data_IF_785788428341
#
_entry.id   IF_785788428341
#
_cell.length_a   1.000
_cell.length_b   1.000
_cell.length_c   1.000
_cell.angle_alpha   90.00
_cell.angle_beta   90.00
_cell.angle_gamma   90.00
#
_symmetry.space_group_name_H-M   'P 1'
#
loop_
_entity.id
_entity.type
_entity.pdbx_description
1 polymer ?
#
# COMPACT_ATOMS: atom_id res chain seq x y z
N UNK A 1 -6.09 -21.96 -7.95
CA UNK A 1 -4.60 -21.23 -6.97
C UNK A 1 -4.18 -20.44 -7.99
N UNK A 2 -3.52 -20.90 -8.79
CA UNK A 2 -2.20 -20.04 -9.55
C UNK A 2 -2.52 -18.41 -9.69
N UNK A 3 -4.27 -18.16 -10.19
CA UNK A 3 -4.63 -16.94 -10.03
C UNK A 3 -4.27 -16.34 -9.07
N UNK A 4 -4.68 -16.57 -7.95
CA UNK A 4 -4.82 -15.88 -6.71
C UNK A 4 -3.64 -15.70 -6.15
N UNK A 5 -2.60 -16.51 -6.49
CA UNK A 5 -0.74 -16.57 -5.95
C UNK A 5 -0.12 -15.14 -6.94
N UNK A 6 -0.43 -14.99 -8.15
CA UNK A 6 -0.71 -14.62 -8.97
C UNK A 6 -0.96 -12.79 -8.86
N UNK A 7 -1.95 -12.67 -8.58
CA UNK A 7 -2.51 -11.57 -8.05
C UNK A 7 -2.18 -10.74 -7.08
N UNK A 8 -1.96 -11.99 -5.72
CA UNK A 8 -1.56 -11.60 -4.20
C UNK A 8 -0.32 -10.87 -4.54
N UNK A 9 1.03 -11.88 -5.66
CA UNK A 9 2.38 -10.98 -5.50
C UNK A 9 2.50 -9.93 -6.07
N UNK A 10 1.41 -9.63 -7.48
CA UNK A 10 1.55 -8.30 -7.94
C UNK A 10 0.66 -6.93 -7.16
N UNK A 11 -0.11 -7.31 -6.36
CA UNK A 11 -0.63 -6.87 -5.16
C UNK A 11 0.30 -6.53 -4.03
N UNK A 12 1.24 -7.22 -3.94
CA UNK A 12 2.43 -6.90 -2.99
C UNK A 12 3.40 -6.32 -3.48
N UNK A 13 3.72 -6.50 -4.48
CA UNK A 13 4.56 -5.70 -5.51
C UNK A 13 4.13 -4.37 -5.10
N UNK A 14 3.28 -3.81 -5.53
CA UNK A 14 2.91 -2.44 -5.32
C UNK A 14 2.94 -1.88 -3.85
N UNK A 15 2.29 -2.63 -2.64
CA UNK A 15 2.27 -1.94 -1.70
C UNK A 15 3.76 -2.10 -1.12
N UNK A 16 4.75 -2.90 -1.67
CA UNK A 16 6.28 -2.79 -0.98
C UNK A 16 7.17 -1.68 -0.63
N UNK A 17 6.57 -0.75 -2.24
CA UNK A 17 7.21 0.33 -2.40
C UNK A 17 6.86 1.49 -1.37
N UNK A 18 5.80 1.45 -1.21
CA UNK A 18 4.78 2.07 0.13
C UNK A 18 5.11 2.09 1.54
N UNK A 19 5.20 0.69 2.28
CA UNK A 19 5.97 0.40 2.70
C UNK A 19 7.44 0.48 3.35
N UNK A 20 8.14 0.84 2.72
CA UNK A 20 9.48 1.04 2.61
C UNK A 20 9.66 2.28 2.67
N UNK A 21 9.04 3.24 1.72
CA UNK A 21 9.28 4.44 1.86
C UNK A 21 8.92 5.69 1.97
N UNK A 22 7.55 5.09 2.54
CA UNK A 22 6.21 5.91 3.04
C UNK A 22 6.68 7.06 4.10
N UNK A 23 7.43 7.19 4.96
CA UNK A 23 8.29 7.63 6.07
C UNK A 23 9.05 8.49 5.76
N UNK A 24 10.14 7.56 5.20
CA UNK A 24 11.58 8.31 4.49
C UNK A 24 10.78 9.64 3.38
N UNK A 25 9.53 9.41 2.67
CA UNK A 25 9.45 9.96 1.62
C UNK A 25 8.32 11.63 2.38
N UNK A 26 7.83 11.25 3.51
CA UNK A 26 7.29 12.02 4.66
C UNK A 26 8.17 12.96 5.18
N UNK A 27 9.49 12.45 5.42
CA UNK A 27 10.64 12.90 5.95
C UNK A 27 11.42 14.31 5.09
N UNK A 28 11.77 13.60 3.89
CA UNK A 28 12.68 14.12 2.66
C UNK A 28 11.64 15.30 1.97
N UNK A 29 10.42 14.46 1.49
CA UNK A 29 9.92 15.13 -0.06
C UNK A 29 8.90 15.90 0.78
N UNK A 30 8.07 15.62 1.74
CA UNK A 30 7.16 16.38 2.43
C UNK A 30 7.68 17.43 3.38
N UNK A 31 8.42 17.38 3.71
CA UNK A 31 9.58 18.20 5.20
C UNK A 31 10.56 18.72 4.70
N UNK A 32 10.66 18.30 3.51
CA UNK A 32 12.04 18.77 2.90
C UNK A 32 13.62 18.85 3.91
N UNK A 33 13.57 17.41 4.70
CA UNK A 33 14.51 17.49 5.72
C UNK A 33 15.52 16.15 4.64
N UNK A 34 16.51 16.54 5.35
CA UNK A 34 17.76 15.35 4.94
C UNK A 34 18.60 14.73 6.44
N UNK A 35 18.48 13.70 6.81
CA UNK A 35 19.15 12.78 8.01
C UNK A 35 20.25 12.99 7.73
N UNK A 36 20.84 13.69 6.43
CA UNK A 36 22.68 14.04 6.53
C UNK A 36 22.76 15.41 6.17
N UNK A 37 22.02 15.95 6.47
CA UNK A 37 22.55 17.57 6.02
C UNK A 37 22.72 18.36 7.41
N UNK A 38 22.41 19.54 7.61
CA UNK A 38 22.66 20.13 9.08
C UNK A 38 21.61 19.66 9.90
N UNK A 39 21.47 20.03 11.27
CA UNK A 39 20.79 19.80 12.43
C UNK A 39 19.78 20.12 12.34
N UNK A 40 19.10 21.36 11.72
CA UNK A 40 17.96 22.01 11.20
C UNK A 40 17.30 20.93 10.44
N UNK A 41 18.27 20.74 9.23
CA UNK A 41 17.24 19.48 8.08
C UNK A 41 17.57 17.86 8.57
N UNK A 42 18.08 17.48 9.55
CA UNK A 42 17.85 16.74 10.01
C UNK A 42 17.01 16.47 11.23
N UNK A 43 16.38 17.82 11.96
CA UNK A 43 15.14 17.99 12.40
C UNK A 43 14.24 17.92 11.70
N UNK A 44 13.61 18.83 10.57
CA UNK A 44 12.85 18.65 10.13
C UNK A 44 12.82 17.32 9.31
N UNK A 45 13.54 16.50 9.05
CA UNK A 45 13.41 15.18 8.91
C UNK A 45 12.93 14.46 9.35
N UNK A 46 13.45 14.59 11.27
CA UNK A 46 12.72 13.84 11.93
C UNK A 46 11.15 13.90 12.57
N UNK A 47 10.86 15.48 11.93
CA UNK A 47 9.61 15.79 12.25
C UNK A 47 8.66 14.90 11.44
N UNK A 48 9.25 15.19 10.22
CA UNK A 48 8.50 14.52 8.92
C UNK A 48 8.28 12.82 9.05
N UNK A 49 9.18 12.38 9.55
CA UNK A 49 8.86 11.01 10.29
C UNK A 49 8.00 10.50 11.02
N UNK A 50 7.97 11.70 12.27
CA UNK A 50 7.03 11.53 13.07
C UNK A 50 5.62 11.86 12.60
N UNK A 51 5.29 12.83 11.86
CA UNK A 51 4.30 12.97 11.12
C UNK A 51 3.76 11.48 9.97
N UNK A 52 4.21 11.04 9.25
CA UNK A 52 4.40 9.81 8.63
C UNK A 52 3.64 8.61 9.80
N UNK A 53 4.91 8.45 10.89
CA UNK A 53 4.27 7.65 12.06
C UNK A 53 2.89 7.87 12.28
N UNK A 54 2.54 8.94 12.63
CA UNK A 54 1.32 9.67 12.66
C UNK A 54 0.09 9.18 11.72
N UNK A 55 0.52 9.71 10.89
CA UNK A 55 -0.12 9.02 9.37
C UNK A 55 -0.41 7.60 9.38
N UNK A 56 0.91 6.36 9.76
CA UNK A 56 0.29 5.29 9.77
C UNK A 56 -0.77 4.43 10.66
N UNK A 57 -0.48 5.57 12.07
CA UNK A 57 -1.55 5.34 13.38
C UNK A 57 -2.55 5.39 12.74
N UNK A 58 -3.35 6.23 11.83
CA UNK A 58 -4.50 7.00 11.15
C UNK A 58 -4.51 5.99 10.44
N UNK A 59 -3.67 5.44 9.71
CA UNK A 59 -4.35 4.51 8.56
C UNK A 59 -4.63 2.96 9.26
N UNK A 60 -3.79 2.74 10.39
CA UNK A 60 -4.40 1.52 10.97
C UNK A 60 -5.81 1.67 11.71
N UNK A 61 -6.10 3.14 12.60
CA UNK A 61 -7.49 2.81 12.70
C UNK A 61 -8.45 2.93 11.95
N UNK A 62 -7.84 3.51 10.45
CA UNK A 62 -9.15 3.38 9.62
C UNK A 62 -9.13 1.60 8.73
N UNK A 63 -7.88 1.17 9.00
CA UNK A 63 -8.22 -0.35 8.33
C UNK A 63 -8.95 -0.75 9.56
N UNK A 64 -8.86 -0.99 10.91
CA UNK A 64 -9.35 -1.33 11.55
C UNK A 64 -11.36 -1.27 11.47
N UNK A 65 -11.28 0.15 11.28
CA UNK A 65 -12.94 0.23 10.89
C UNK A 65 -13.53 0.06 9.71
N UNK A 66 -12.24 -0.11 8.78
CA UNK A 66 -12.63 -0.70 6.80
C UNK A 66 -12.80 -2.74 7.27
N UNK A 67 -12.21 -2.85 8.21
CA UNK A 67 -11.99 -4.68 8.48
C UNK A 67 -13.64 -5.14 8.87
N UNK A 68 -14.43 -4.15 9.51
CA UNK A 68 -15.47 -4.72 9.61
C UNK A 68 -16.78 -4.40 8.32
N UNK A 69 -16.43 -3.78 7.70
CA UNK A 69 -16.80 -3.69 6.64
C UNK A 69 -17.02 -4.86 5.16
N UNK A 70 -15.77 -5.34 5.11
CA UNK A 70 -14.97 -6.29 4.55
C UNK A 70 -16.25 -7.03 3.82
N UNK A 71 -16.58 -7.89 5.27
CA UNK A 71 -17.69 -9.26 4.87
C UNK A 71 -18.93 -8.56 4.05
N UNK A 72 -20.05 -7.65 4.75
CA UNK A 72 -20.82 -7.46 3.94
C UNK A 72 -20.79 -6.73 2.42
N UNK A 73 -19.33 -6.16 2.70
CA UNK A 73 -19.06 -5.62 0.82
C UNK A 73 -18.94 -7.20 0.29
N UNK A 74 -17.76 -7.33 0.91
CA UNK A 74 -18.00 -8.58 -0.19
C UNK A 74 -19.09 -9.96 -0.07
N UNK A 75 -19.81 -9.96 0.28
CA UNK A 75 -21.30 -10.84 0.28
C UNK A 75 -21.76 -9.65 -0.49
N UNK A 76 -21.90 -7.97 -0.88
CA UNK A 76 -22.83 -7.23 -1.94
C UNK A 76 -21.85 -7.65 -3.20
N UNK A 77 -21.00 -7.11 -2.90
CA UNK A 77 -20.32 -6.98 -4.65
C UNK A 77 -19.68 -7.99 -5.19
N UNK A 78 -19.06 -8.90 -4.03
CA UNK A 78 -18.20 -10.18 -4.66
C UNK A 78 -16.79 -10.07 -3.82
N UNK A 79 -16.30 -10.88 -3.41
CA UNK A 79 -14.86 -10.85 -3.57
C UNK A 79 -13.45 -10.56 -4.19
N UNK A 80 -14.05 -10.53 -5.78
CA UNK A 80 -13.51 -10.47 -6.62
C UNK A 80 -13.33 -8.83 -7.00
N UNK A 81 -14.49 -8.29 -7.01
CA UNK A 81 -14.65 -7.01 -7.32
C UNK A 81 -14.21 -5.78 -6.38
N UNK A 82 -14.25 -6.28 -4.73
CA UNK A 82 -13.43 -5.80 -3.71
C UNK A 82 -12.10 -5.81 -4.01
N UNK A 83 -11.11 -6.33 -4.25
CA UNK A 83 -10.02 -6.80 -3.99
C UNK A 83 -9.44 -6.20 -5.98
N UNK A 84 -10.27 -5.86 -7.02
CA UNK A 84 -9.96 -5.39 -7.95
C UNK A 84 -9.94 -3.62 -8.01
N UNK A 85 -10.98 -3.56 -7.18
CA UNK A 85 -11.37 -2.23 -6.96
C UNK A 85 -10.50 -1.79 -5.93
N UNK A 86 -9.47 -2.27 -4.83
CA UNK A 86 -8.53 -2.28 -4.31
C UNK A 86 -7.73 -1.94 -4.95
N UNK A 87 -7.14 -2.79 -5.96
CA UNK A 87 -5.94 -2.81 -6.36
C UNK A 87 -5.97 -0.84 -7.35
N UNK A 88 -6.78 -0.39 -7.60
CA UNK A 88 -7.30 0.91 -8.74
C UNK A 88 -6.87 1.69 -7.78
N UNK A 89 -7.31 1.42 -6.32
CA UNK A 89 -7.47 2.35 -5.26
C UNK A 89 -6.04 2.94 -4.87
N UNK A 90 -5.43 1.55 -4.61
CA UNK A 90 -3.61 1.83 -4.45
C UNK A 90 -3.26 2.07 -5.88
N UNK A 91 -3.34 1.99 -6.82
CA UNK A 91 -2.81 2.56 -8.39
C UNK A 91 -3.03 4.23 -8.03
N UNK A 92 -4.41 4.77 -8.09
CA UNK A 92 -4.53 5.99 -7.61
C UNK A 92 -3.90 6.65 -6.22
N UNK A 93 -3.62 6.06 -5.36
CA UNK A 93 -3.13 6.58 -4.28
C UNK A 93 -1.65 6.95 -4.53
N UNK A 94 -1.04 5.61 -5.38
CA UNK A 94 0.32 5.59 -5.62
C UNK A 94 0.71 6.87 -6.54
N UNK A 95 -0.52 6.76 -7.52
CA UNK A 95 0.35 8.29 -8.24
C UNK A 95 -0.23 9.56 -7.75
N UNK A 96 -1.09 9.62 -6.59
CA UNK A 96 -1.19 11.21 -5.95
C UNK A 96 0.25 11.33 -5.19
N UNK A 97 0.79 10.07 -4.77
CA UNK A 97 1.65 10.62 -3.95
C UNK A 97 2.66 11.32 -4.86
N UNK A 98 3.28 10.73 -6.41
CA UNK A 98 4.04 11.44 -7.45
C UNK A 98 3.42 12.36 -7.56
N UNK A 99 2.45 12.84 -7.55
CA UNK A 99 1.67 13.78 -7.96
C UNK A 99 2.15 14.91 -6.85
N UNK A 100 1.69 14.39 -5.82
CA UNK A 100 2.40 15.42 -4.50
C UNK A 100 3.81 15.62 -4.49
N UNK A 101 4.11 14.81 -4.51
CA UNK A 101 5.61 14.82 -4.33
C UNK A 101 6.38 15.73 -5.70
N UNK A 102 6.02 15.76 -6.57
CA UNK A 102 6.61 16.49 -8.07
C UNK A 102 6.11 18.05 -7.30
N UNK A 103 4.36 18.31 -7.05
CA UNK A 103 4.11 19.35 -6.65
C UNK A 103 5.27 20.39 -5.21
N UNK A 104 5.49 19.26 -4.69
CA UNK A 104 6.45 19.89 -2.94
C UNK A 104 7.79 20.50 -4.13
N UNK A 105 8.04 19.78 -4.83
CA UNK A 105 9.18 19.82 -5.18
C UNK A 105 9.83 20.89 -6.09
N UNK A 106 8.51 20.89 -6.87
CA UNK A 106 8.56 22.51 -8.02
C UNK A 106 8.05 24.09 -6.77
N UNK A 107 7.74 23.94 -5.85
CA UNK A 107 8.19 24.58 -4.68
C UNK A 107 9.29 25.19 -4.33
N UNK A 108 10.37 24.20 -4.59
CA UNK A 108 11.62 24.75 -4.25
C UNK A 108 12.55 25.44 -5.45
N UNK A 109 12.34 25.63 -6.55
CA UNK A 109 12.56 26.42 -7.69
C UNK A 109 12.03 27.85 -7.59
N UNK A 110 10.89 28.33 -7.37
CA UNK A 110 10.52 29.51 -6.88
C UNK A 110 10.55 29.78 -5.40
N UNK A 111 11.43 31.32 -5.46
CA UNK A 111 11.11 31.62 -4.10
C UNK A 111 11.84 31.63 -3.00
N UNK A 112 13.28 32.07 -2.35
CA UNK A 112 13.71 32.44 -1.89
C UNK A 112 12.64 33.44 -0.75
N UNK A 113 12.01 32.89 -0.16
CA UNK A 113 11.23 33.69 0.93
C UNK A 113 10.12 32.97 1.81
N UNK A 114 9.58 31.91 1.38
CA UNK A 114 8.49 31.45 2.86
C UNK A 114 9.30 29.83 3.37
N UNK A 115 10.59 29.41 3.15
CA UNK A 115 10.83 28.39 3.50
C UNK A 115 10.55 27.65 4.63
N UNK A 116 10.00 27.70 5.49
CA UNK A 116 9.21 27.00 6.97
C UNK A 116 8.21 26.42 6.75
N UNK A 117 7.34 26.57 5.69
CA UNK A 117 6.34 25.61 5.61
C UNK A 117 6.09 25.10 4.11
N UNK A 118 6.88 24.11 3.99
CA UNK A 118 5.79 23.50 2.92
C UNK A 118 4.66 23.34 3.34
N UNK A 119 3.62 23.91 2.48
CA UNK A 119 1.85 24.16 3.04
C UNK A 119 1.16 23.47 3.96
N UNK A 120 0.77 23.90 4.72
CA UNK A 120 0.03 23.02 5.56
C UNK A 120 -0.57 22.24 5.39
N UNK A 121 -1.44 22.51 4.15
CA UNK A 121 -2.37 21.43 2.82
C UNK A 121 -1.60 20.47 2.71
N UNK A 122 -0.43 20.62 1.86
CA UNK A 122 0.09 19.58 1.44
C UNK A 122 0.76 18.21 2.75
N UNK A 123 1.17 18.96 4.21
CA UNK A 123 1.15 17.88 4.94
C UNK A 123 -0.14 17.11 5.44
N UNK A 124 -1.08 18.56 5.40
CA UNK A 124 -2.68 17.73 6.03
C UNK A 124 -2.97 16.79 4.55
N UNK A 125 -2.63 17.06 3.11
CA UNK A 125 -2.96 16.03 2.10
C UNK A 125 -2.49 14.86 2.13
N UNK A 126 -1.22 14.78 2.71
CA UNK A 126 -0.37 13.28 2.87
C UNK A 126 -0.78 12.49 3.86
N UNK A 127 -1.25 13.24 4.80
CA UNK A 127 -1.90 12.27 6.53
C UNK A 127 -3.24 12.01 5.99
N UNK A 128 -3.89 12.66 5.01
CA UNK A 128 -5.12 12.10 4.69
C UNK A 128 -4.87 11.07 3.80
N UNK A 129 -3.93 10.92 2.85
CA UNK A 129 -3.52 9.89 2.28
C UNK A 129 -3.01 9.07 3.03
N UNK A 130 -2.38 8.87 3.86
CA UNK A 130 -2.02 7.88 4.98
C UNK A 130 -3.01 7.01 5.10
N UNK A 131 -4.39 8.22 6.05
CA UNK A 131 -5.32 7.41 6.59
C UNK A 131 -6.53 6.53 5.59
N UNK A 132 -6.49 7.18 4.25
CA UNK A 132 -7.48 6.80 3.25
C UNK A 132 -6.87 5.38 3.12
N UNK A 133 -5.04 5.47 2.85
CA UNK A 133 -4.61 3.86 2.53
C UNK A 133 -4.58 2.89 3.81
N UNK A 134 -5.39 2.86 4.61
CA UNK A 134 -6.33 2.42 5.59
C UNK A 134 -7.05 0.99 5.18
N UNK A 135 -7.99 1.89 3.85
CA UNK A 135 -8.95 1.28 3.30
C UNK A 135 -8.60 0.14 2.61
N UNK A 136 -7.61 0.13 1.63
CA UNK A 136 -7.48 -1.00 0.84
C UNK A 136 -6.42 -1.11 1.30
N UNK A 137 -5.78 -1.28 2.24
CA UNK A 137 -4.99 -2.16 3.42
C UNK A 137 -5.23 -3.00 4.24
N UNK A 138 -6.64 -2.48 4.92
CA UNK A 138 -7.48 -4.00 5.11
C UNK A 138 -8.08 -5.15 4.06
N UNK A 139 -8.37 -4.34 3.13
CA UNK A 139 -8.62 -5.74 1.69
C UNK A 139 -7.51 -6.49 1.53
N UNK A 140 -6.06 -5.82 1.45
CA UNK A 140 -4.80 -6.73 1.53
C UNK A 140 -5.10 -7.69 2.44
N UNK A 141 -5.11 -7.54 3.45
CA UNK A 141 -4.94 -8.77 4.54
C UNK A 141 -6.09 -9.62 4.61
N UNK A 142 -7.15 -9.16 4.67
CA UNK A 142 -8.25 -9.95 4.38
C UNK A 142 -8.76 -10.94 3.05
N UNK A 143 -8.99 -9.88 2.19
CA UNK A 143 -9.64 -10.95 1.15
C UNK A 143 -9.01 -11.95 0.37
N UNK A 144 -7.44 -11.54 -0.29
CA UNK A 144 -6.58 -12.84 -0.58
C UNK A 144 -6.96 -14.00 0.43
N UNK A 145 -6.39 -13.87 1.75
CA UNK A 145 -6.64 -15.03 2.80
C UNK A 145 -7.98 -15.85 2.70
N UNK A 146 -8.81 -14.89 2.95
CA UNK A 146 -10.59 -15.40 2.42
C UNK A 146 -10.75 -16.01 1.13
N UNK A 147 -10.17 -15.60 0.45
CA UNK A 147 -10.58 -15.97 -0.98
C UNK A 147 -9.84 -17.57 -1.24
N UNK A 148 -8.43 -17.66 -0.70
CA UNK A 148 -7.88 -18.66 -0.82
C UNK A 148 -8.23 -20.03 0.47
N UNK A 149 -8.94 -19.75 1.01
CA UNK A 149 -9.12 -20.32 2.44
C UNK A 149 -10.42 -21.22 1.44
N UNK A 150 -11.65 -20.47 1.16
CA UNK A 150 -12.97 -21.01 0.25
C UNK A 150 -12.11 -21.65 -0.66
N UNK A 151 -11.50 -21.45 -1.32
CA UNK A 151 -10.73 -22.29 -2.41
C UNK A 151 -10.38 -23.95 -2.24
N UNK A 152 -9.92 -23.28 -1.07
CA UNK A 152 -8.90 -24.85 -0.39
C UNK A 152 -10.00 -25.45 0.36
N UNK A 153 -11.08 -25.56 0.88
CA UNK A 153 -12.64 -25.79 1.58
C UNK A 153 -13.25 -26.60 0.16
N UNK A 154 -13.41 -25.86 -0.94
CA UNK A 154 -14.12 -26.39 -2.00
C UNK A 154 -13.88 -27.43 -2.49
N UNK A 155 -12.31 -27.80 -2.85
CA UNK A 155 -11.43 -28.70 -3.43
C UNK A 155 -10.86 -29.85 -2.43
N UNK A 156 -11.47 -29.63 -1.23
CA UNK A 156 -11.41 -30.94 0.26
C UNK A 156 -9.76 -30.62 0.08
N UNK A 157 -9.09 -29.60 -0.37
CA UNK A 157 -7.65 -29.40 0.32
C UNK A 157 -7.07 -28.55 1.75
N UNK A 158 -6.19 -29.25 2.05
CA UNK A 158 -5.91 -28.36 3.61
C UNK A 158 -5.70 -27.30 3.44
N UNK A 159 -6.74 -25.99 4.36
CA UNK A 159 -6.53 -24.80 4.29
C UNK A 159 -5.59 -23.76 4.96
N UNK A 160 -4.91 -24.68 5.38
CA UNK A 160 -3.19 -24.12 6.16
C UNK A 160 -2.44 -24.36 5.15
N UNK A 161 -2.19 -25.39 4.17
CA UNK A 161 -0.76 -25.46 3.62
C UNK A 161 -1.71 -24.44 2.14
N UNK A 162 -2.66 -24.25 1.68
CA UNK A 162 -2.93 -23.32 0.97
C UNK A 162 -2.41 -21.65 1.37
N UNK A 163 -2.93 -21.18 2.33
CA UNK A 163 -2.70 -20.28 3.23
C UNK A 163 -1.36 -20.26 3.14
N UNK A 164 -0.48 -21.42 3.96
CA UNK A 164 0.80 -20.98 3.47
C UNK A 164 1.60 -20.90 2.47
N UNK A 165 1.31 -21.63 1.28
CA UNK A 165 1.54 -20.92 0.01
C UNK A 165 1.18 -19.52 -0.55
N UNK A 166 0.03 -19.29 -0.11
CA UNK A 166 -0.14 -17.48 -0.38
C UNK A 166 0.26 -16.54 0.14
N UNK A 167 1.33 -17.08 1.35
CA UNK A 167 2.49 -16.62 2.27
C UNK A 167 3.59 -16.47 1.76
N UNK A 168 3.84 -17.28 0.91
CA UNK A 168 5.41 -17.70 0.14
C UNK A 168 4.83 -16.46 -1.45
N UNK A 169 3.82 -16.21 -1.69
CA UNK A 169 3.45 -15.48 -2.73
C UNK A 169 3.92 -14.16 -2.43
N UNK A 170 3.82 -13.98 -1.35
CA UNK A 170 3.55 -12.68 -0.48
C UNK A 170 5.59 -12.38 0.00
N UNK A 171 5.76 -13.42 0.43
CA UNK A 171 7.53 -13.17 0.70
C UNK A 171 8.41 -13.67 -0.50
N UNK A 172 7.92 -14.02 -1.59
CA UNK A 172 9.00 -13.65 -2.71
C UNK A 172 8.88 -12.22 -3.71
N UNK A 173 8.07 -11.41 -3.78
CA UNK A 173 7.88 -10.18 -4.20
C UNK A 173 9.20 -9.57 -2.72
N UNK A 174 8.29 -9.74 -1.63
CA UNK A 174 9.18 -9.05 -0.73
C UNK A 174 10.71 -9.30 -0.61
N UNK A 175 10.98 -10.10 -0.77
CA UNK A 175 12.61 -10.05 -0.65
C UNK A 175 13.16 -9.57 -1.74
N UNK A 176 12.85 -9.82 -3.45
CA UNK A 176 12.94 -9.14 -4.39
C UNK A 176 13.13 -7.59 -4.16
N UNK A 177 12.31 -7.09 -3.83
CA UNK A 177 12.40 -5.69 -3.43
C UNK A 177 13.30 -5.16 -2.29
N UNK A 178 12.94 -5.88 -0.86
CA UNK A 178 14.18 -5.51 -0.29
C UNK A 178 15.86 -5.57 -0.18
N UNK A 179 15.63 -6.12 -1.15
CA UNK A 179 17.29 -6.90 -1.74
C UNK A 179 17.45 -5.33 -3.20
N UNK A 180 16.61 -5.18 -3.46
CA UNK A 180 16.72 -4.50 -4.61
C UNK A 180 16.71 -3.01 -4.10
N UNK A 181 16.12 -2.36 -2.86
CA UNK A 181 16.03 -1.35 -2.20
C UNK A 181 17.23 -0.63 -2.16
N UNK A 182 18.34 -0.83 -1.74
CA UNK A 182 19.89 -0.36 -1.87
C UNK A 182 20.42 0.72 -3.09
N UNK A 183 20.47 -0.50 -4.16
CA UNK A 183 20.71 -0.31 -5.50
C UNK A 183 19.71 0.35 -5.51
N UNK A 184 18.37 0.52 -5.70
CA UNK A 184 17.40 1.44 -6.70
C UNK A 184 17.25 2.60 -5.46
N UNK A 185 17.84 3.05 -4.57
CA UNK A 185 18.28 4.85 -3.97
C UNK A 185 19.25 5.04 -4.31
N UNK A 186 20.09 4.50 -4.77
CA UNK A 186 21.32 4.82 -5.32
C UNK A 186 21.51 5.34 -6.77
N UNK A 187 20.14 4.69 -8.04
CA UNK A 187 20.32 4.95 -8.80
C UNK A 187 19.33 6.09 -9.36
N UNK A 188 18.58 5.74 -8.36
CA UNK A 188 17.01 7.24 -8.50
C UNK A 188 17.83 8.99 -7.87
N UNK A 189 18.90 8.76 -7.19
CA UNK A 189 19.22 9.92 -6.00
C UNK A 189 18.73 9.88 -5.07
N UNK A 190 18.28 8.67 -4.07
CA UNK A 190 17.48 9.36 -3.00
C UNK A 190 16.33 9.56 -3.19
N UNK A 191 15.47 10.06 -4.26
CA UNK A 191 13.91 10.04 -4.55
C UNK A 191 13.12 8.92 -4.30
N UNK A 192 12.44 8.80 -3.81
CA UNK A 192 10.91 8.01 -3.32
C UNK A 192 9.80 8.17 -4.87
N UNK A 193 9.77 8.89 -5.43
CA UNK A 193 9.04 9.21 -6.37
C UNK A 193 9.18 8.38 -8.22
N UNK A 194 10.30 7.33 -8.14
CA UNK A 194 10.21 6.37 -8.73
C UNK A 194 9.64 4.98 -8.65
N UNK A 195 9.80 4.71 -7.12
CA UNK A 195 9.59 3.79 -6.24
C UNK A 195 7.93 3.80 -6.67
N UNK A 196 7.19 4.99 -5.81
CA UNK A 196 5.89 5.22 -5.91
C UNK A 196 5.39 4.82 -7.46
N UNK A 197 6.22 5.58 -8.03
CA UNK A 197 5.92 4.95 -10.20
C UNK A 197 5.62 3.93 -10.28
N UNK A 198 6.53 2.98 -10.15
CA UNK A 198 6.51 1.53 -10.30
C UNK A 198 5.38 0.73 -9.09
N UNK A 199 4.94 1.29 -8.07
CA UNK A 199 3.79 0.58 -7.32
C UNK A 199 2.81 0.53 -8.03
N UNK A 200 2.45 2.34 -8.48
CA UNK A 200 1.52 2.12 -9.33
C UNK A 200 1.16 1.61 -10.59
N UNK A 201 2.39 1.39 -11.25
CA UNK A 201 2.23 0.29 -12.50
C UNK A 201 1.54 -0.69 -11.98
N UNK A 202 2.46 -1.40 -10.79
CA UNK A 202 2.08 -2.64 -10.42
C UNK A 202 0.46 -2.98 -9.90
N UNK A 203 0.49 -1.89 -9.41
CA UNK A 203 -1.01 -1.81 -9.12
C UNK A 203 -2.66 -1.87 -9.91
N UNK A 204 -1.87 -1.16 -11.35
CA UNK A 204 -3.00 -1.28 -12.55
C UNK A 204 -2.88 -2.66 -13.29
N UNK A 205 -1.50 -3.04 -13.53
CA UNK A 205 -1.75 -4.48 -13.75
C UNK A 205 -2.07 -5.80 -13.12
N UNK A 206 -2.13 -5.19 -11.50
CA UNK A 206 -2.49 -6.52 -10.56
C UNK A 206 -4.31 -6.13 -10.69
N UNK A 207 -4.43 -5.07 -10.71
CA UNK A 207 -6.08 -4.84 -11.05
C UNK A 207 -6.57 -5.59 -12.20
N UNK A 208 -5.88 -5.53 -13.58
CA UNK A 208 -6.52 -5.83 -15.01
C UNK A 208 -5.94 -7.43 -15.15
N UNK A 209 -5.02 -7.87 -14.37
CA UNK A 209 -4.88 -9.61 -14.22
C UNK A 209 -5.91 -9.88 -13.39
N UNK A 210 -6.52 -8.75 -12.51
CA UNK A 210 -7.82 -9.39 -10.87
C UNK A 210 -8.71 -9.51 -12.06
N UNK A 211 -9.51 -8.72 -12.75
CA UNK A 211 -9.92 -8.74 -13.34
C UNK A 211 -10.62 -10.47 -14.68
N UNK A 212 -9.64 -10.44 -15.24
CA UNK A 212 -9.59 -12.11 -15.99
C UNK A 212 -9.37 -13.05 -15.43
N UNK A 213 -8.36 -13.13 -13.87
CA UNK A 213 -8.00 -14.41 -13.48
C UNK A 213 -8.43 -14.51 -12.26
N UNK A 214 -9.37 -13.62 -11.55
CA UNK A 214 -9.72 -14.19 -10.17
C UNK A 214 -10.86 -14.80 -10.07
N UNK A 215 -11.14 -15.83 -9.49
CA UNK A 215 -12.39 -16.52 -9.48
C UNK A 215 -13.63 -15.82 -8.90
N UNK A 216 -14.56 -16.42 -10.28
CA UNK A 216 -15.59 -16.25 -9.26
C UNK A 216 -16.37 -17.26 -8.51
N UNK A 217 -16.29 -16.31 -6.46
CA UNK A 217 -16.49 -16.67 -6.20
C UNK A 217 -18.06 -16.47 -5.51
N UNK A 218 -18.85 -17.69 -4.82
CA UNK A 218 -20.24 -17.58 -4.68
C UNK A 218 -20.43 -16.38 -3.62
N UNK A 219 -21.30 -15.33 -3.60
CA UNK A 219 -21.69 -13.95 -2.83
C UNK A 219 -22.02 -14.61 -1.48
N UNK A 220 -22.78 -15.35 -1.14
CA UNK A 220 -23.63 -16.22 -0.40
C UNK A 220 -22.51 -16.78 0.61
N UNK A 221 -21.45 -17.65 0.72
CA UNK A 221 -20.63 -17.85 1.46
C UNK A 221 -19.45 -17.45 1.88
N UNK A 222 -19.42 -16.30 1.97
CA UNK A 222 -17.95 -15.66 2.09
C UNK A 222 -17.96 -15.17 3.36
N UNK A 223 -17.71 -16.20 4.30
CA UNK A 223 -17.03 -15.30 5.19
C UNK A 223 -15.72 -14.59 5.78
N UNK A 224 -15.58 -13.39 6.54
CA UNK A 224 -14.47 -13.05 6.67
C UNK A 224 -13.79 -13.96 7.74
N UNK A 225 -12.19 -13.99 7.90
CA UNK A 225 -11.87 -14.42 8.17
C UNK A 225 -11.47 -14.13 10.44
N UNK A 226 -12.34 -12.99 10.06
CA UNK A 226 -12.58 -12.43 11.19
C UNK A 226 -13.63 -13.33 13.04
N UNK A 227 -13.58 -14.16 12.85
CA UNK A 227 -14.31 -15.66 13.75
C UNK A 227 -13.97 -16.65 13.72
N UNK A 228 -12.47 -16.89 13.59
CA UNK A 228 -12.02 -18.34 14.07
C UNK A 228 -11.54 -18.02 15.46
N UNK A 229 -11.72 -17.67 16.75
CA UNK A 229 -10.87 -18.13 17.87
C UNK A 229 -9.84 -19.44 18.05
N UNK A 230 -8.91 -19.17 18.67
CA UNK A 230 -7.78 -20.20 18.98
C UNK A 230 -8.86 -21.53 19.21
#
# INVERSE_FOLDING_TARGET
>A
MPSVLLVTGLTWLSWFPFILYDTDWMGREIYHGDPKGTPDEANAFQAGVRAGAFGLLLNSVVLGFSSFLIEPLCKRLGPRVVWVSSNFLVCLSMAAICIISWWATQDLHGYIQHAITASKEIKIVSLALFAFLGIPLAILYSVPFAVTAQLAAKRGGGQGLCTGVLNIAIVIPQVIIAVGAGPWDELFGKGNIPAFGMASAFALIGGIVGIFLLPKISRRQFRAVSGGGH
#
